data_IF_959476291197
#
_entry.id   IF_959476291197
#
_cell.length_a   1.000
_cell.length_b   1.000
_cell.length_c   1.000
_cell.angle_alpha   90.00
_cell.angle_beta   90.00
_cell.angle_gamma   90.00
#
_symmetry.space_group_name_H-M   'P 1'
#
loop_
_entity.id
_entity.type
_entity.pdbx_description
1 polymer ?
#
# COMPACT_ATOMS: atom_id res chain seq x y z
N UNK A 1 22.34 31.62 -19.46
CA UNK A 1 21.30 30.51 -19.82
C UNK A 1 21.47 29.74 -18.97
N UNK A 2 20.23 30.04 -17.61
CA UNK A 2 19.88 29.03 -16.49
C UNK A 2 19.59 27.88 -17.25
N UNK A 3 19.43 26.45 -16.85
CA UNK A 3 19.07 25.22 -17.66
C UNK A 3 17.86 25.07 -16.54
N UNK A 4 16.62 24.93 -17.13
CA UNK A 4 15.71 25.00 -16.79
C UNK A 4 15.69 23.24 -16.23
N UNK A 5 15.96 23.23 -15.03
CA UNK A 5 15.99 22.37 -14.09
C UNK A 5 14.43 21.33 -15.09
N UNK A 6 14.91 20.23 -16.11
CA UNK A 6 13.81 19.59 -15.90
C UNK A 6 12.92 18.96 -14.59
N UNK A 7 11.65 19.07 -13.91
CA UNK A 7 11.27 18.98 -12.84
C UNK A 7 10.27 17.20 -13.49
N UNK A 8 11.23 16.17 -13.05
CA UNK A 8 10.47 14.98 -13.41
C UNK A 8 9.85 14.81 -12.38
N UNK A 9 8.22 14.36 -13.00
CA UNK A 9 7.17 14.30 -12.32
C UNK A 9 6.70 12.70 -12.52
N UNK A 10 6.65 12.19 -11.16
CA UNK A 10 6.01 10.83 -11.30
C UNK A 10 4.27 10.86 -11.04
N UNK A 11 2.96 10.02 -11.35
CA UNK A 11 2.16 9.69 -10.93
C UNK A 11 2.00 8.47 -10.22
N UNK A 12 1.23 7.88 -9.87
CA UNK A 12 1.71 6.62 -8.60
C UNK A 12 0.15 6.08 -8.42
N UNK A 13 -0.66 4.88 -9.01
CA UNK A 13 -2.03 4.36 -8.34
C UNK A 13 -1.11 4.43 -6.87
N UNK A 14 -1.94 4.60 -5.55
CA UNK A 14 -2.31 3.97 -3.91
C UNK A 14 -2.02 2.47 -4.28
N UNK A 15 -1.04 1.63 -4.31
CA UNK A 15 -0.73 0.18 -3.62
C UNK A 15 -0.40 -0.13 -2.20
N UNK A 16 -1.28 -1.13 -1.69
CA UNK A 16 -1.47 -1.37 -0.14
C UNK A 16 0.12 -1.62 0.21
N UNK A 17 0.91 -2.28 -0.54
CA UNK A 17 2.42 -2.22 -0.51
C UNK A 17 2.83 -1.53 -1.91
N UNK A 18 4.01 -0.59 -1.78
CA UNK A 18 4.80 0.03 -2.67
C UNK A 18 5.50 -1.29 -2.80
N UNK A 19 6.08 -1.15 -4.58
CA UNK A 19 6.91 -1.93 -5.13
C UNK A 19 8.11 -1.41 -5.18
N UNK A 20 9.51 -1.81 -5.44
CA UNK A 20 10.94 -1.20 -5.83
C UNK A 20 10.70 -0.30 -6.46
N UNK A 21 10.14 -0.73 -7.85
CA UNK A 21 9.76 0.46 -8.81
C UNK A 21 8.93 1.34 -8.37
N UNK A 22 7.73 1.83 -7.75
CA UNK A 22 6.91 2.84 -7.24
C UNK A 22 7.70 3.44 -6.66
N UNK A 23 8.59 3.14 -5.70
CA UNK A 23 10.05 3.77 -4.94
C UNK A 23 11.16 4.45 -5.67
N UNK A 24 11.45 3.81 -6.78
CA UNK A 24 12.61 4.26 -7.18
C UNK A 24 11.93 5.11 -8.27
N UNK A 25 10.79 5.11 -8.84
CA UNK A 25 9.94 6.31 -9.61
C UNK A 25 9.65 7.86 -8.98
N UNK A 26 9.39 7.44 -7.75
CA UNK A 26 9.11 8.68 -6.16
C UNK A 26 10.48 9.31 -5.84
N UNK A 27 11.44 8.38 -5.96
CA UNK A 27 13.28 8.90 -5.05
C UNK A 27 13.53 9.64 -6.61
N UNK A 28 13.25 9.36 -8.07
CA UNK A 28 13.53 9.67 -9.05
C UNK A 28 12.96 11.21 -9.57
N UNK A 29 11.95 11.60 -9.07
CA UNK A 29 10.18 12.86 -9.33
C UNK A 29 11.06 13.60 -8.30
N UNK A 30 10.59 15.13 -8.74
CA UNK A 30 10.66 15.78 -8.43
C UNK A 30 9.19 16.44 -7.22
N UNK A 31 8.18 15.88 -8.18
CA UNK A 31 7.14 15.72 -7.57
C UNK A 31 6.17 14.28 -7.72
N UNK A 32 5.59 13.88 -6.89
CA UNK A 32 5.09 12.93 -7.16
C UNK A 32 3.49 13.38 -6.66
N UNK A 33 2.58 12.64 -7.88
CA UNK A 33 0.76 12.46 -7.67
C UNK A 33 0.56 11.25 -7.87
N UNK A 34 -0.71 11.27 -6.62
CA UNK A 34 -1.78 10.10 -6.26
C UNK A 34 -2.74 10.43 -7.39
N UNK A 35 -2.52 9.07 -7.92
CA UNK A 35 -4.00 8.74 -8.81
C UNK A 35 -4.97 7.85 -7.71
N UNK A 36 -5.70 8.91 -7.28
CA UNK A 36 -6.59 8.07 -6.06
C UNK A 36 -8.06 8.00 -6.88
N UNK A 37 -8.15 9.10 -7.62
CA UNK A 37 -9.49 9.29 -8.92
C UNK A 37 -9.51 7.26 -9.67
N UNK A 38 -8.66 6.95 -9.56
CA UNK A 38 -8.48 5.71 -10.68
C UNK A 38 -9.79 4.95 -9.84
N UNK A 39 -10.76 3.86 -10.43
CA UNK A 39 -11.38 2.97 -9.94
C UNK A 39 -11.05 1.97 -9.43
N UNK A 40 -11.60 1.34 -8.11
CA UNK A 40 -11.09 0.28 -7.02
C UNK A 40 -11.23 -1.30 -7.74
N UNK A 41 -10.47 -1.94 -7.81
CA UNK A 41 -11.01 -3.10 -8.68
C UNK A 41 -10.44 -4.52 -7.69
N UNK A 42 -11.88 -5.47 -7.33
CA UNK A 42 -11.74 -6.53 -6.28
C UNK A 42 -10.51 -7.35 -6.53
N UNK A 43 -9.44 -7.13 -5.45
CA UNK A 43 -8.37 -7.98 -5.82
C UNK A 43 -7.16 -7.63 -6.58
N UNK A 44 -7.33 -5.98 -6.42
CA UNK A 44 -6.03 -5.32 -6.92
C UNK A 44 -4.95 -5.17 -6.02
N UNK A 45 -3.90 -4.23 -6.51
CA UNK A 45 -2.54 -4.08 -5.85
C UNK A 45 -3.20 -3.24 -5.15
N UNK A 46 -4.17 -2.11 -4.88
CA UNK A 46 -4.87 -1.32 -4.35
C UNK A 46 -5.23 -2.01 -2.71
N UNK A 47 -5.74 -3.04 -2.74
CA UNK A 47 -6.55 -3.51 -2.01
C UNK A 47 -5.63 -4.72 -1.03
N UNK A 48 -4.88 -5.43 -2.02
CA UNK A 48 -3.86 -6.55 -1.83
C UNK A 48 -2.88 -6.97 -1.65
N UNK A 49 -2.25 -7.18 -1.06
CA UNK A 49 -0.83 -7.65 -1.13
C UNK A 49 -0.52 -9.17 -1.19
N UNK A 50 0.61 -9.73 -2.37
CA UNK A 50 0.15 -11.29 -2.08
C UNK A 50 1.89 -11.56 -2.34
N UNK A 51 2.63 -12.45 -1.40
CA UNK A 51 3.99 -12.42 -0.93
C UNK A 51 4.22 -14.06 -1.41
N UNK A 52 5.10 -14.14 -2.15
CA UNK A 52 5.37 -15.57 -2.30
C UNK A 52 6.37 -16.19 -0.87
N UNK A 53 6.43 -17.11 -0.47
CA UNK A 53 6.58 -18.24 0.12
C UNK A 53 7.50 -19.28 -0.40
N UNK A 54 8.50 -19.82 0.24
CA UNK A 54 8.84 -21.61 0.02
C UNK A 54 8.22 -22.44 -0.08
N UNK A 55 6.32 -22.26 0.72
CA UNK A 55 5.85 -23.62 0.44
C UNK A 55 4.58 -23.00 -0.33
N UNK A 56 4.20 -21.99 0.16
CA UNK A 56 2.69 -21.07 -0.48
C UNK A 56 3.04 -19.63 -0.44
N UNK A 57 2.44 -18.86 -1.35
CA UNK A 57 1.70 -17.47 -1.26
C UNK A 57 0.90 -17.41 -0.09
N UNK A 58 1.56 -15.88 0.68
CA UNK A 58 0.63 -15.83 1.35
C UNK A 58 0.13 -14.15 0.95
N UNK A 59 -1.16 -13.77 1.55
CA UNK A 59 -2.16 -12.96 1.25
C UNK A 59 -2.74 -11.80 2.16
N UNK A 60 -2.18 -11.02 1.64
CA UNK A 60 -2.91 -9.61 3.04
C UNK A 60 -3.83 -9.06 1.98
N UNK A 61 -5.30 -8.58 2.56
CA UNK A 61 -6.37 -8.02 2.09
C UNK A 61 -7.18 -7.20 2.78
N UNK A 62 -6.96 -5.78 2.37
CA UNK A 62 -7.75 -4.73 3.50
C UNK A 62 -9.09 -4.96 2.89
N UNK A 63 -9.60 -5.53 3.86
CA UNK A 63 -11.18 -6.01 3.59
C UNK A 63 -11.91 -3.64 3.32
N UNK A 64 -12.51 -3.70 2.26
CA UNK A 64 -13.43 -3.09 2.08
C UNK A 64 -14.80 -2.89 1.70
N UNK A 65 -15.79 -2.05 2.42
CA UNK A 65 -17.42 -2.15 2.54
C UNK A 65 -17.34 -2.52 0.73
N UNK A 66 -18.56 -3.05 0.42
CA UNK A 66 -18.99 -3.32 -0.83
C UNK A 66 -19.40 -1.84 -1.53
N UNK A 67 -18.56 -1.25 -2.69
CA UNK A 67 -18.76 -0.14 -3.52
C UNK A 67 -19.45 -0.23 -4.43
N UNK A 68 -20.75 1.19 -4.83
CA UNK A 68 -21.01 1.14 -5.66
C UNK A 68 -20.35 0.44 -7.12
N UNK A 69 -20.80 0.29 -8.31
CA UNK A 69 -19.81 0.05 -9.65
C UNK A 69 -19.87 1.66 -9.88
N UNK A 70 -18.32 1.45 -9.81
CA UNK A 70 -17.16 2.71 -10.49
C UNK A 70 -16.72 3.66 -9.31
N UNK A 71 -16.76 3.18 -8.10
CA UNK A 71 -16.40 4.49 -7.33
C UNK A 71 -14.47 4.32 -6.94
N UNK A 72 -14.55 5.24 -7.03
CA UNK A 72 -12.52 5.60 -6.91
C UNK A 72 -12.07 4.80 -5.58
N UNK A 73 -10.38 5.15 -5.39
CA UNK A 73 -10.28 4.56 -4.41
C UNK A 73 -10.16 5.39 -3.12
N UNK A 74 -10.35 7.05 -3.52
CA UNK A 74 -10.36 7.71 -2.76
C UNK A 74 -11.93 7.79 -2.15
N UNK A 75 -13.09 7.40 -2.15
CA UNK A 75 -14.29 6.90 -2.17
C UNK A 75 -14.57 5.91 -1.60
N UNK A 76 -13.93 4.94 -1.16
CA UNK A 76 -13.80 3.54 -1.02
C UNK A 76 -13.84 3.54 0.25
N UNK A 77 -14.60 2.85 1.31
CA UNK A 77 -14.56 2.79 2.37
C UNK A 77 -13.81 1.79 3.14
N UNK A 78 -13.15 1.43 4.10
CA UNK A 78 -12.37 0.57 4.85
C UNK A 78 -13.38 -0.19 5.42
N UNK A 79 -13.80 -1.32 5.50
CA UNK A 79 -14.39 -2.54 6.85
C UNK A 79 -13.54 -2.38 7.96
N UNK A 80 -14.10 -1.34 8.71
CA UNK A 80 -13.59 -1.33 10.13
C UNK A 80 -13.78 -2.27 11.24
N UNK A 81 -15.13 -2.85 10.73
CA UNK A 81 -15.25 -4.37 12.22
C UNK A 81 -14.21 -5.36 11.96
N UNK A 82 -13.28 -5.67 10.94
CA UNK A 82 -12.28 -6.57 11.02
C UNK A 82 -11.27 -6.15 11.86
N UNK A 83 -10.40 -6.91 12.69
CA UNK A 83 -9.17 -6.40 13.20
C UNK A 83 -8.04 -7.01 12.00
N UNK A 84 -8.63 -6.15 10.69
CA UNK A 84 -7.21 -6.61 9.87
C UNK A 84 -5.83 -6.16 10.08
N UNK A 85 -5.98 -4.60 10.49
CA UNK A 85 -4.28 -4.36 10.94
C UNK A 85 -3.69 -5.27 11.64
N UNK A 86 -4.33 -5.85 12.70
CA UNK A 86 -3.56 -6.54 13.58
C UNK A 86 -3.30 -8.00 13.10
N UNK A 87 -4.14 -8.81 12.40
CA UNK A 87 -4.04 -9.50 11.28
C UNK A 87 -2.96 -9.99 10.59
N UNK A 88 -2.65 -8.89 9.71
CA UNK A 88 -1.44 -8.14 8.57
C UNK A 88 -0.07 -8.15 9.58
N UNK A 89 -0.19 -7.15 10.43
CA UNK A 89 0.95 -7.65 11.17
C UNK A 89 1.55 -8.60 11.82
N UNK A 90 0.49 -9.50 12.43
CA UNK A 90 0.94 -10.25 12.95
C UNK A 90 1.46 -12.18 11.63
N UNK A 91 1.35 -11.48 10.40
CA UNK A 91 1.21 -12.43 9.34
C UNK A 91 2.82 -12.01 9.35
N UNK A 92 2.52 -10.38 8.69
CA UNK A 92 4.30 -9.81 8.38
C UNK A 92 5.28 -10.31 9.35
N UNK A 93 4.81 -10.50 10.51
CA UNK A 93 5.71 -11.09 12.10
C UNK A 93 6.21 -12.55 11.54
N UNK A 94 5.26 -13.09 11.10
CA UNK A 94 5.65 -14.60 11.02
C UNK A 94 6.43 -14.74 10.31
N UNK A 95 6.31 -14.36 9.28
CA UNK A 95 6.87 -14.23 7.57
C UNK A 95 8.39 -13.72 7.73
N UNK A 96 8.53 -12.46 8.40
CA UNK A 96 9.53 -11.41 8.18
C UNK A 96 10.65 -11.35 9.78
N UNK A 97 9.90 -12.06 10.86
CA UNK A 97 10.55 -12.06 11.84
C UNK A 97 12.30 -11.71 11.77
N UNK A 98 13.06 -12.93 11.12
CA UNK A 98 13.90 -13.26 10.55
C UNK A 98 14.81 -12.41 9.40
N UNK A 99 13.90 -11.91 8.79
CA UNK A 99 14.86 -10.94 7.37
C UNK A 99 15.59 -10.23 7.90
N UNK A 100 16.36 -9.94 6.74
CA UNK A 100 17.37 -8.39 7.58
C UNK A 100 16.72 -7.11 7.57
N UNK A 101 17.27 -6.27 8.67
CA UNK A 101 16.86 -4.94 9.12
C UNK A 101 15.25 -5.17 9.52
N UNK A 102 14.71 -6.59 9.88
CA UNK A 102 13.14 -6.43 10.64
C UNK A 102 12.86 -5.48 11.88
N UNK A 103 13.52 -5.56 12.91
CA UNK A 103 13.05 -4.71 13.89
C UNK A 103 13.31 -3.03 13.36
N UNK A 104 13.82 -2.64 12.54
CA UNK A 104 13.70 -1.63 12.20
C UNK A 104 12.50 -1.18 11.17
N UNK A 105 12.13 -2.00 10.43
CA UNK A 105 10.92 -1.67 9.67
C UNK A 105 9.80 -2.35 10.38
N UNK A 106 9.74 -3.38 11.04
CA UNK A 106 8.52 -3.92 11.82
C UNK A 106 7.86 -2.78 12.41
N UNK A 107 8.71 -2.42 13.24
CA UNK A 107 8.34 -0.74 14.82
C UNK A 107 7.88 -0.11 13.00
N UNK A 108 8.42 0.59 12.23
CA UNK A 108 7.57 1.10 11.75
C UNK A 108 5.79 1.14 10.92
N UNK A 109 6.18 0.20 10.46
CA UNK A 109 4.90 -0.68 10.22
C UNK A 109 4.16 -1.08 11.43
N UNK A 110 4.30 -1.26 12.60
CA UNK A 110 3.43 -0.70 13.62
C UNK A 110 2.95 0.66 14.07
N UNK A 111 3.24 1.46 13.53
CA UNK A 111 2.98 2.91 13.59
C UNK A 111 2.28 3.02 12.84
N UNK A 112 2.38 2.62 11.31
CA UNK A 112 1.25 2.58 10.96
C UNK A 112 -0.03 1.93 10.47
N UNK A 113 0.17 0.73 11.39
CA UNK A 113 -0.81 0.15 11.37
C UNK A 113 -1.89 0.77 13.03
N UNK A 114 -1.02 1.26 13.50
CA UNK A 114 -1.98 2.02 14.83
C UNK A 114 -2.64 3.04 14.35
N UNK A 115 -2.78 3.61 13.03
CA UNK A 115 -3.67 4.51 12.49
C UNK A 115 -4.16 4.23 11.08
N UNK A 116 -5.68 3.69 11.28
CA UNK A 116 -6.27 2.98 10.11
C UNK A 116 -7.01 4.41 9.63
N UNK A 117 -6.96 4.46 8.84
CA UNK A 117 -7.75 5.31 7.83
C UNK A 117 -9.04 5.13 7.86
N UNK A 118 -10.16 5.78 7.55
CA UNK A 118 -12.01 5.23 6.93
C UNK A 118 -11.82 5.23 5.98
N UNK A 119 -11.56 5.65 4.81
CA UNK A 119 -10.99 5.92 3.27
C UNK A 119 -9.80 4.89 2.83
N UNK A 120 -9.82 4.50 1.53
CA UNK A 120 -8.54 3.78 0.84
C UNK A 120 -7.40 4.47 0.67
N UNK A 121 -8.01 5.73 -0.01
CA UNK A 121 -7.56 6.52 -1.12
C UNK A 121 -6.98 7.94 0.41
#
# INVERSE_FOLDING_TARGET
MPLELHRAVTALQPHYFLTVQDVALMLAASQVYVADHLQVRHQSPVVRAVFPTAEESFRLTVPIHPSHHGATIAETLLDTRQPWPRRHLKSLYHQYRFAPYFDVYYTVLEQVFSHVPHHLG
#
